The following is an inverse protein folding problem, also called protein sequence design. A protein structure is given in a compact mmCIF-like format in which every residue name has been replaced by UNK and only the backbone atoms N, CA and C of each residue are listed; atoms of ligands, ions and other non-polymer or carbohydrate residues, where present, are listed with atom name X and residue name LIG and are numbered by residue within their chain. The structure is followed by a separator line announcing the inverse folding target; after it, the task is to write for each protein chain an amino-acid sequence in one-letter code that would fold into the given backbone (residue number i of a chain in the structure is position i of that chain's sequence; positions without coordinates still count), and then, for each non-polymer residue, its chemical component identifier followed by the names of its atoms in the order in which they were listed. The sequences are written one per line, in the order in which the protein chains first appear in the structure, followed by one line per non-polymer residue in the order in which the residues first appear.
data_IF_229026985337
#
_entry.id   IF_229026985337
#
_cell.length_a   1.000
_cell.length_b   1.000
_cell.length_c   1.000
_cell.angle_alpha   90.00
_cell.angle_beta   90.00
_cell.angle_gamma   90.00
#
_symmetry.space_group_name_H-M   'P 1'
#
loop_
_entity.id
_entity.type
_entity.pdbx_description
1 polymer ?
#
# COMPACT_ATOMS: atom_id res chain seq x y z
N UNK A 1 -3.51 11.63 30.06
CA UNK A 1 -4.19 12.10 29.51
C UNK A 1 -4.71 12.93 28.99
N UNK A 2 -4.07 13.35 29.02
CA UNK A 2 -4.92 13.88 29.09
C UNK A 2 -5.50 14.41 28.50
N UNK A 3 -5.67 13.57 28.43
CA UNK A 3 -6.49 13.83 26.98
C UNK A 3 -6.87 14.60 26.80
N UNK A 4 -7.44 13.90 26.54
CA UNK A 4 -8.36 14.03 25.77
C UNK A 4 -9.06 15.22 25.25
N UNK A 5 -8.33 15.36 25.25
CA UNK A 5 -8.64 16.29 24.88
C UNK A 5 -9.32 16.15 24.33
N UNK A 6 -9.73 16.86 24.31
CA UNK A 6 -11.08 16.95 23.44
C UNK A 6 -10.69 17.62 21.61
N UNK A 7 -9.59 18.14 21.79
CA UNK A 7 -9.14 18.50 20.42
C UNK A 7 -9.71 17.43 19.25
N UNK A 8 -10.17 17.93 18.25
CA UNK A 8 -10.56 17.41 17.10
C UNK A 8 -9.78 16.83 16.07
N UNK A 9 -9.26 16.05 15.90
CA UNK A 9 -7.89 15.67 14.38
C UNK A 9 -8.63 16.49 13.42
N UNK A 10 -7.37 16.74 12.61
CA UNK A 10 -7.52 17.54 11.50
C UNK A 10 -8.40 16.76 10.95
N UNK A 11 -9.12 17.55 9.90
CA UNK A 11 -10.25 16.65 8.78
C UNK A 11 -9.63 15.69 8.02
N UNK A 12 -8.23 15.87 7.34
CA UNK A 12 -7.35 14.79 6.67
C UNK A 12 -7.36 13.77 7.44
N UNK A 13 -7.15 13.36 9.10
CA UNK A 13 -7.01 12.56 9.90
C UNK A 13 -8.47 11.66 10.06
N UNK A 14 -9.27 12.68 10.06
CA UNK A 14 -10.03 12.35 10.11
C UNK A 14 -11.54 11.46 8.89
N UNK A 15 -10.97 11.89 8.27
CA UNK A 15 -11.16 11.09 6.56
C UNK A 15 -10.14 9.83 6.57
N UNK A 16 -9.18 9.89 6.89
CA UNK A 16 -8.50 8.76 7.01
C UNK A 16 -8.71 7.51 7.61
N UNK A 17 -8.64 6.29 7.34
CA UNK A 17 -8.81 5.48 8.58
C UNK A 17 -7.58 5.15 9.15
N UNK A 18 -8.11 4.68 10.57
CA UNK A 18 -6.61 3.81 11.15
C UNK A 18 -6.07 2.77 10.73
N UNK A 19 -4.41 3.40 10.43
CA UNK A 19 -3.49 2.19 10.11
C UNK A 19 -3.39 0.88 11.06
N UNK A 20 -3.26 -0.14 11.02
CA UNK A 20 -2.67 -0.56 11.86
C UNK A 20 -2.19 -2.30 10.61
N UNK A 21 -0.70 -2.76 11.77
CA UNK A 21 -0.52 -3.99 11.12
C UNK A 21 -0.45 -4.63 11.59
N UNK A 22 -0.17 -6.60 11.57
CA UNK A 22 -0.55 -7.95 11.46
C UNK A 22 0.76 -8.52 10.88
N UNK A 23 1.22 -9.70 11.71
CA UNK A 23 2.01 -10.33 11.15
C UNK A 23 1.86 -12.09 11.40
N UNK A 24 1.53 -12.56 9.96
CA UNK A 24 1.35 -14.23 10.20
C UNK A 24 2.30 -14.94 9.13
N UNK A 25 2.73 -15.80 9.82
CA UNK A 25 3.33 -17.05 8.88
C UNK A 25 4.50 -15.88 7.41
N UNK A 26 5.19 -15.17 8.10
CA UNK A 26 6.66 -14.28 7.40
C UNK A 26 5.78 -13.15 6.59
N UNK A 27 4.24 -13.05 6.64
CA UNK A 27 3.50 -11.94 6.11
C UNK A 27 3.01 -10.74 6.46
N UNK A 28 3.12 -9.56 6.13
CA UNK A 28 2.42 -8.18 6.70
C UNK A 28 1.26 -8.03 6.54
N UNK A 29 0.47 -7.97 7.10
CA UNK A 29 -0.90 -7.16 6.77
C UNK A 29 -1.66 -5.82 7.03
N UNK A 30 -1.82 -5.14 6.02
CA UNK A 30 -2.15 -3.20 6.54
C UNK A 30 -3.89 -4.08 6.32
N UNK A 31 -4.17 -3.40 7.36
CA UNK A 31 -5.76 -2.70 7.89
C UNK A 31 -6.27 -1.84 8.45
N UNK A 32 -7.17 -1.25 7.83
CA UNK A 32 -7.61 0.01 8.09
C UNK A 32 -9.04 0.53 9.34
N UNK A 33 -8.28 -0.17 10.52
CA UNK A 33 -9.51 0.12 11.29
C UNK A 33 -10.36 -1.17 11.46
N UNK A 34 -10.11 -2.14 10.86
CA UNK A 34 -11.00 -3.21 10.85
C UNK A 34 -10.10 -4.38 10.71
N UNK A 35 -10.74 -5.79 10.79
CA UNK A 35 -10.05 -6.95 10.52
C UNK A 35 -9.53 -7.21 8.92
N UNK A 36 -10.23 -6.75 8.37
CA UNK A 36 -10.33 -7.14 6.91
C UNK A 36 -9.15 -6.33 6.23
N UNK A 37 -8.53 -6.84 5.64
CA UNK A 37 -6.89 -7.02 4.81
C UNK A 37 -6.93 -6.28 3.81
N UNK A 38 -6.47 -5.12 4.09
CA UNK A 38 -6.10 -4.01 2.89
C UNK A 38 -5.08 -3.96 2.07
N UNK A 39 -4.07 -4.78 2.50
CA UNK A 39 -2.93 -5.08 1.85
C UNK A 39 -1.83 -5.85 2.92
N UNK A 40 -1.15 -6.51 1.74
CA UNK A 40 0.19 -7.49 2.33
C UNK A 40 1.16 -7.47 1.42
N UNK A 41 2.48 -7.79 2.59
CA UNK A 41 3.70 -8.20 1.71
C UNK A 41 4.17 -9.26 2.14
N UNK A 42 5.25 -10.01 1.73
CA UNK A 42 5.74 -11.05 2.40
C UNK A 42 7.44 -10.29 2.46
N UNK A 43 7.10 -10.58 3.95
CA UNK A 43 8.57 -9.98 4.57
C UNK A 43 9.93 -10.29 3.82
N UNK A 44 10.22 -11.52 3.69
CA UNK A 44 11.20 -11.78 2.68
C UNK A 44 11.21 -11.60 1.64
N UNK A 45 10.16 -11.26 0.95
CA UNK A 45 10.41 -11.36 -0.58
C UNK A 45 9.11 -9.65 -0.64
N UNK A 46 9.73 -8.49 -0.66
CA UNK A 46 8.71 -7.60 -0.32
C UNK A 46 8.12 -7.10 -1.54
N UNK A 47 8.99 -7.28 -2.49
CA UNK A 47 8.19 -7.19 -4.13
C UNK A 47 7.25 -8.62 -4.34
N UNK A 48 6.93 -8.96 -3.73
CA UNK A 48 6.06 -10.34 -4.27
C UNK A 48 4.47 -9.40 -4.22
N UNK A 49 3.47 -9.77 -5.04
CA UNK A 49 2.24 -9.59 -4.96
C UNK A 49 1.66 -10.75 -4.23
N UNK A 50 1.23 -10.74 -2.64
CA UNK A 50 0.41 -11.74 -1.97
C UNK A 50 -1.13 -11.89 -2.96
N UNK A 51 -1.93 -10.60 -2.64
CA UNK A 51 -3.74 -10.26 -3.14
C UNK A 51 -3.72 -10.90 -4.69
N UNK A 52 -4.29 -11.63 -4.26
CA UNK A 52 -5.04 -12.12 -5.76
C UNK A 52 -5.80 -10.97 -6.87
N UNK A 53 -6.31 -10.57 -6.07
CA UNK A 53 -6.93 -9.40 -7.27
C UNK A 53 -5.67 -8.31 -7.00
N UNK A 54 -4.90 -7.82 -6.64
CA UNK A 54 -3.50 -7.35 -7.08
C UNK A 54 -2.88 -7.78 -7.64
N UNK A 55 -2.71 -9.47 -8.27
CA UNK A 55 -1.96 -10.08 -9.46
C UNK A 55 -2.47 -9.71 -10.77
N UNK A 56 -4.37 -9.81 -10.68
CA UNK A 56 -4.67 -9.54 -11.24
C UNK A 56 -4.95 -8.05 -11.98
N UNK A 57 -4.25 -7.08 -11.18
CA UNK A 57 -4.08 -5.95 -11.82
C UNK A 57 -3.18 -5.69 -12.67
N UNK A 58 -2.41 -7.05 -12.37
CA UNK A 58 -1.24 -6.49 -13.64
C UNK A 58 -1.26 -7.02 -14.83
N UNK A 59 -2.57 -7.46 -15.28
CA UNK A 59 -2.65 -8.02 -16.18
C UNK A 59 -2.78 -7.28 -17.23
N UNK A 60 -2.09 -5.56 -17.25
CA UNK A 60 -2.45 -4.24 -18.43
C UNK A 60 -0.89 -4.71 -19.16
N UNK A 61 0.35 -5.32 -18.21
CA UNK A 61 1.60 -5.77 -19.04
C UNK A 61 1.45 -6.94 -19.79
N UNK A 62 0.70 -7.62 -19.95
CA UNK A 62 0.26 -8.94 -20.96
C UNK A 62 0.05 -8.07 -22.71
N UNK A 63 -0.74 -7.02 -22.31
CA UNK A 63 -0.37 -6.46 -24.00
C UNK A 63 0.29 -4.73 -23.80
N UNK A 64 0.99 -4.10 -22.74
CA UNK A 64 1.70 -3.50 -22.59
C UNK A 64 2.98 -3.89 -21.93
N UNK A 65 3.76 -4.45 -22.08
CA UNK A 65 4.82 -5.67 -21.29
C UNK A 65 5.98 -4.43 -20.36
N UNK A 66 6.32 -3.70 -21.25
CA UNK A 66 7.37 -2.16 -20.92
C UNK A 66 6.68 -0.87 -20.79
N UNK A 67 5.93 -0.55 -20.31
CA UNK A 67 6.03 0.51 -20.08
C UNK A 67 6.50 1.85 -19.55
N UNK A 68 6.36 2.97 -20.16
CA UNK A 68 7.44 3.72 -19.71
C UNK A 68 6.99 4.39 -18.72
N UNK A 69 5.94 4.58 -18.04
CA UNK A 69 5.14 5.38 -17.04
C UNK A 69 4.10 4.78 -16.47
N UNK A 70 3.98 4.55 -15.22
CA UNK A 70 3.25 4.00 -14.36
C UNK A 70 2.19 4.91 -13.63
N UNK A 71 0.95 5.22 -13.08
CA UNK A 71 0.26 6.56 -12.29
C UNK A 71 -0.61 4.88 -11.63
N UNK A 72 -0.36 5.08 -10.31
CA UNK A 72 -1.05 3.90 -9.06
C UNK A 72 -1.66 5.30 -8.45
N UNK A 73 -3.53 4.95 -8.23
CA UNK A 73 -3.69 5.60 -7.29
C UNK A 73 -4.11 4.56 -6.08
N UNK A 74 -3.99 5.32 -4.74
CA UNK A 74 -3.57 4.37 -3.77
C UNK A 74 -2.27 3.42 -3.65
N UNK A 75 -1.58 3.92 -2.44
CA UNK A 75 -0.12 2.92 -2.09
C UNK A 75 -0.80 1.88 -1.31
N UNK A 76 -1.55 1.23 -0.39
CA UNK A 76 -1.76 0.51 0.55
C UNK A 76 -0.48 0.17 0.97
N UNK A 77 0.25 -1.25 1.15
CA UNK A 77 0.71 -1.69 1.59
C UNK A 77 2.17 -1.85 0.45
N UNK A 78 2.17 -0.86 -0.58
CA UNK A 78 2.74 -0.78 -1.60
C UNK A 78 3.37 -2.04 -2.43
N UNK A 79 2.46 -2.98 -2.70
CA UNK A 79 2.73 -4.25 -3.25
C UNK A 79 3.03 -4.15 -4.77
N UNK A 80 2.29 -3.53 -5.24
CA UNK A 80 1.98 -2.87 -6.78
C UNK A 80 3.30 -2.22 -7.25
N UNK A 81 3.58 -1.15 -6.41
CA UNK A 81 4.74 -0.15 -6.51
C UNK A 81 5.49 -1.07 -6.61
N UNK A 82 6.05 -1.72 -5.34
CA UNK A 82 7.49 -2.61 -5.36
C UNK A 82 7.57 -3.67 -6.51
N UNK A 83 6.46 -4.26 -6.64
CA UNK A 83 6.72 -5.02 -7.96
C UNK A 83 7.21 -4.45 -9.21
N UNK A 84 6.51 -3.18 -9.76
CA UNK A 84 6.74 -2.24 -10.66
C UNK A 84 8.20 -2.42 -10.38
N UNK A 85 8.46 -2.04 -9.66
CA UNK A 85 10.15 -1.24 -9.28
C UNK A 85 10.90 -2.16 -9.08
N UNK A 86 10.70 -3.63 -8.81
CA UNK A 86 11.29 -4.52 -9.03
C UNK A 86 11.71 -5.52 -10.33
N UNK A 87 10.77 -5.29 -10.63
CA UNK A 87 10.66 -6.10 -12.50
C UNK A 87 9.85 -5.14 -13.48
N UNK A 88 9.84 -3.71 -13.33
CA UNK A 88 10.12 -3.22 -14.59
C UNK A 88 10.94 -1.86 -14.53
N UNK A 89 12.25 -1.58 -14.07
CA UNK A 89 13.28 -1.19 -13.63
C UNK A 89 13.15 0.42 -14.17
N UNK A 90 12.82 0.33 -15.83
CA UNK A 90 12.77 1.21 -16.84
C UNK A 90 11.74 2.33 -16.86
N UNK A 91 10.71 1.91 -15.72
CA UNK A 91 9.50 2.22 -15.40
C UNK A 91 9.63 3.79 -14.87
N UNK A 92 8.58 4.88 -15.13
CA UNK A 92 8.61 5.88 -14.03
C UNK A 92 7.63 5.62 -13.13
N UNK A 93 7.76 5.54 -12.07
CA UNK A 93 6.35 4.87 -11.54
C UNK A 93 5.91 6.27 -10.18
N UNK A 94 4.53 6.71 -10.56
CA UNK A 94 4.72 7.35 -9.54
C UNK A 94 3.38 7.34 -9.11
N UNK A 95 2.71 7.31 -7.44
CA UNK A 95 1.87 6.80 -6.69
C UNK A 95 1.25 8.21 -5.91
N UNK A 96 -0.20 8.17 -5.99
CA UNK A 96 -0.84 9.08 -5.38
C UNK A 96 -1.76 8.49 -3.81
N UNK A 97 -1.25 8.88 -2.85
CA UNK A 97 -1.80 8.42 -1.53
C UNK A 97 -2.14 9.53 -1.19
N UNK A 98 -3.52 9.46 -0.87
CA UNK A 98 -4.20 10.42 -0.04
C UNK A 98 -3.65 10.74 1.58
N UNK A 99 -3.38 9.68 2.52
CA UNK A 99 -3.14 9.15 3.93
C UNK A 99 -1.83 9.06 3.75
N UNK A 100 -1.23 10.28 4.64
CA UNK A 100 -0.06 10.39 5.19
C UNK A 100 0.52 9.08 6.38
N UNK A 101 -0.32 8.69 6.56
CA UNK A 101 -0.33 7.13 7.67
C UNK A 101 0.07 6.21 6.84
N UNK A 102 -0.70 6.19 5.61
CA UNK A 102 -0.14 4.58 5.20
C UNK A 102 0.89 4.91 4.04
N UNK A 103 1.38 6.15 3.92
CA UNK A 103 2.83 6.53 3.17
C UNK A 103 4.06 5.84 4.55
N UNK A 104 3.79 7.19 5.77
CA UNK A 104 4.60 6.46 6.17
C UNK A 104 4.78 4.87 7.23
N UNK A 105 3.30 4.03 6.99
CA UNK A 105 3.68 2.66 7.42
C UNK A 105 4.37 1.83 6.43
N UNK A 106 3.93 2.33 5.07
CA UNK A 106 4.73 1.64 3.48
C UNK A 106 6.07 1.69 3.71
N UNK A 107 7.27 2.94 4.26
CA UNK A 107 8.34 3.20 4.81
C UNK A 107 8.97 1.87 5.58
N UNK A 108 7.97 1.41 6.60
CA UNK A 108 8.85 0.90 7.29
C UNK A 108 8.86 -0.53 6.73
#
# INVERSE_FOLDING_TARGET
MSGGRSARAPLARRLSPQVTLSEEDGIRYLHFGTVWVQGAMRIGRPWKIELEYQQQMMAPLLFLPEPARILQLGLGAAALARFCWRHLPQAEITVGEISEEVVATARR
#
